data_IF_581210665732
#
_entry.id   IF_581210665732
#
_cell.length_a   1.000
_cell.length_b   1.000
_cell.length_c   1.000
_cell.angle_alpha   90.00
_cell.angle_beta   90.00
_cell.angle_gamma   90.00
#
_symmetry.space_group_name_H-M   'P 1'
#
loop_
_entity.id
_entity.type
_entity.pdbx_description
1 polymer ?
#
# COMPACT_ATOMS: atom_id res chain seq x y z
N UNK A 1 10.13 0.95 -2.46
CA UNK A 1 8.88 1.07 -2.03
C UNK A 1 8.07 2.32 -1.32
N UNK A 2 6.55 2.52 -1.30
CA UNK A 2 6.43 3.58 -0.59
C UNK A 2 5.39 3.21 0.59
N UNK A 3 5.49 3.78 1.83
CA UNK A 3 4.29 3.57 2.90
C UNK A 3 3.98 5.32 3.72
N UNK A 4 3.08 5.36 3.25
CA UNK A 4 2.22 6.66 3.92
C UNK A 4 2.11 6.11 5.63
N UNK A 5 2.29 6.53 6.70
CA UNK A 5 2.39 6.49 8.32
C UNK A 5 1.49 7.60 8.66
N UNK A 6 0.32 7.31 9.63
CA UNK A 6 -0.01 8.19 10.46
C UNK A 6 -0.60 7.45 11.29
N UNK A 7 -0.21 7.90 13.11
CA UNK A 7 -0.19 6.86 13.94
C UNK A 7 -0.90 5.80 13.98
N UNK A 8 0.39 4.94 13.51
CA UNK A 8 0.74 3.46 13.56
C UNK A 8 1.42 2.86 14.34
N UNK A 9 2.02 3.62 15.29
CA UNK A 9 3.42 2.70 16.15
C UNK A 9 2.62 1.37 17.12
N UNK A 10 1.40 0.49 16.73
CA UNK A 10 1.51 -0.68 17.40
C UNK A 10 1.53 -1.60 16.19
N UNK A 11 1.72 -1.14 14.37
CA UNK A 11 1.58 -2.22 13.42
C UNK A 11 2.88 -1.68 12.69
N UNK A 12 3.61 -0.20 12.29
CA UNK A 12 4.44 -0.46 11.83
C UNK A 12 5.76 -0.99 11.67
N UNK A 13 5.88 -1.39 12.56
CA UNK A 13 7.22 -1.90 13.25
C UNK A 13 6.67 -3.24 12.03
N UNK A 14 5.91 -3.95 12.19
CA UNK A 14 5.71 -5.56 11.44
C UNK A 14 5.55 -5.49 9.73
N UNK A 15 5.21 -3.90 9.16
CA UNK A 15 4.67 -3.84 8.14
C UNK A 15 6.22 -3.01 8.05
N UNK A 16 7.08 -2.88 8.59
CA UNK A 16 8.67 -2.64 7.46
C UNK A 16 9.19 -3.84 8.00
N UNK A 17 9.29 -4.63 8.67
CA UNK A 17 10.10 -6.01 8.59
C UNK A 17 9.56 -6.61 7.62
N UNK A 18 8.11 -6.98 7.02
CA UNK A 18 7.77 -7.67 6.10
C UNK A 18 7.93 -6.85 4.46
N UNK A 19 8.19 -5.48 4.76
CA UNK A 19 8.68 -4.52 3.66
C UNK A 19 10.07 -5.15 3.34
N UNK A 20 10.93 -4.94 4.30
CA UNK A 20 12.42 -5.45 4.26
C UNK A 20 12.61 -6.86 3.39
N UNK A 21 11.45 -7.61 4.16
CA UNK A 21 11.84 -8.84 3.72
C UNK A 21 11.44 -9.33 2.23
N UNK A 22 10.38 -8.84 1.59
CA UNK A 22 10.05 -8.54 0.12
C UNK A 22 10.79 -7.73 -0.47
N UNK A 23 11.84 -6.56 -0.14
CA UNK A 23 12.64 -5.97 -1.16
C UNK A 23 14.01 -6.72 -1.03
N UNK A 24 14.44 -7.31 -0.22
CA UNK A 24 15.29 -8.97 -0.48
C UNK A 24 14.82 -9.53 -0.96
N UNK A 25 14.06 -10.39 -1.11
CA UNK A 25 13.44 -11.39 -2.30
C UNK A 25 13.16 -10.86 -3.52
N UNK A 26 13.08 -9.59 -4.00
CA UNK A 26 13.59 -9.12 -5.33
C UNK A 26 15.27 -8.72 -5.24
N UNK A 27 15.60 -8.29 -4.56
CA UNK A 27 16.96 -8.23 -5.05
C UNK A 27 17.77 -9.24 -5.87
N UNK A 28 17.07 -10.59 -4.58
CA UNK A 28 17.75 -11.77 -4.85
C UNK A 28 17.70 -12.46 -6.10
N UNK A 29 16.30 -12.08 -6.54
CA UNK A 29 15.65 -12.53 -7.98
C UNK A 29 15.48 -12.11 -8.93
N UNK A 30 15.69 -10.86 -8.82
CA UNK A 30 15.79 -9.85 -9.99
C UNK A 30 17.16 -9.20 -9.90
N UNK A 31 18.26 -9.18 -9.32
CA UNK A 31 19.68 -7.77 -8.99
C UNK A 31 19.41 -6.58 -9.03
N UNK A 32 18.07 -6.23 -8.56
CA UNK A 32 17.15 -5.08 -8.26
C UNK A 32 17.85 -4.11 -7.43
N UNK A 33 18.11 -2.77 -7.52
CA UNK A 33 18.07 -2.17 -5.95
C UNK A 33 17.03 -1.80 -5.70
N UNK A 34 16.60 -1.82 -3.96
CA UNK A 34 15.46 -1.59 -3.75
C UNK A 34 15.67 -0.19 -2.50
N UNK A 35 14.46 0.28 -2.23
CA UNK A 35 14.33 1.31 -1.33
C UNK A 35 13.03 1.65 -0.70
N UNK A 36 13.26 1.80 0.75
CA UNK A 36 12.06 2.31 1.00
C UNK A 36 11.95 3.15 1.80
N UNK A 37 10.82 4.21 1.43
CA UNK A 37 10.19 5.65 1.83
C UNK A 37 8.90 5.34 2.91
N UNK A 38 9.15 6.01 4.39
CA UNK A 38 8.38 6.21 5.05
C UNK A 38 8.18 7.51 5.32
N UNK A 39 6.65 7.59 5.01
CA UNK A 39 6.39 8.99 5.32
C UNK A 39 5.34 9.22 5.94
N UNK A 40 5.70 9.98 6.66
CA UNK A 40 5.43 10.16 8.20
C UNK A 40 4.39 11.95 8.16
N UNK A 41 3.07 11.57 8.10
CA UNK A 41 2.07 12.49 7.78
C UNK A 41 1.22 12.72 9.44
N UNK A 42 1.94 14.25 9.70
CA UNK A 42 0.72 14.59 11.19
C UNK A 42 1.41 13.14 12.19
N UNK A 43 1.76 12.44 12.11
CA UNK A 43 1.91 11.52 13.23
C UNK A 43 2.06 12.20 14.60
N UNK A 44 1.13 11.92 15.87
CA UNK A 44 1.27 12.61 17.22
C UNK A 44 1.48 11.20 18.45
N UNK A 45 1.83 9.76 17.77
CA UNK A 45 2.63 9.10 18.67
C UNK A 45 3.82 8.07 17.92
N UNK A 46 4.13 7.38 18.25
CA UNK A 46 5.79 6.97 18.71
C UNK A 46 5.85 6.24 17.41
N UNK A 47 5.23 6.29 16.06
CA UNK A 47 4.89 5.39 15.00
C UNK A 47 6.66 5.73 14.66
N UNK A 48 7.33 6.36 14.10
CA UNK A 48 8.35 6.64 13.82
C UNK A 48 9.70 6.36 14.63
N UNK A 49 9.19 6.10 16.13
CA UNK A 49 10.60 5.44 16.60
C UNK A 49 10.37 3.98 16.66
N UNK A 50 9.05 3.81 16.36
CA UNK A 50 8.77 2.01 16.06
C UNK A 50 9.25 1.58 14.93
N UNK A 51 9.26 2.35 13.81
CA UNK A 51 9.44 2.46 12.73
C UNK A 51 10.68 2.28 12.24
N UNK A 52 11.30 3.26 12.79
CA UNK A 52 13.18 3.26 13.32
C UNK A 52 13.49 2.02 13.72
N UNK A 53 13.35 1.69 14.78
CA UNK A 53 13.46 -0.01 15.55
C UNK A 53 13.78 -0.97 14.80
N UNK A 54 12.19 -0.95 13.99
CA UNK A 54 12.52 -2.30 13.59
C UNK A 54 12.98 -2.63 11.78
N UNK A 55 13.61 -1.04 11.90
CA UNK A 55 14.50 -0.83 10.32
C UNK A 55 16.07 -1.27 10.72
N UNK A 56 16.20 -1.36 11.88
CA UNK A 56 17.19 -1.69 12.47
C UNK A 56 18.85 -0.92 12.22
N UNK A 57 18.67 0.25 11.66
CA UNK A 57 19.64 0.85 10.73
C UNK A 57 19.57 0.38 9.44
N UNK A 58 18.97 -0.70 8.46
CA UNK A 58 19.21 -0.88 7.12
C UNK A 58 19.15 0.65 6.52
N UNK A 59 20.18 0.54 5.47
CA UNK A 59 20.56 1.85 4.85
C UNK A 59 19.51 1.92 3.45
N UNK A 60 18.55 0.80 3.10
CA UNK A 60 17.79 1.22 1.75
C UNK A 60 16.32 1.89 2.71
N UNK A 61 16.34 2.39 3.77
CA UNK A 61 15.11 3.04 4.39
C UNK A 61 15.12 4.35 4.44
N UNK A 62 14.26 4.88 4.18
CA UNK A 62 14.40 6.58 3.89
C UNK A 62 13.30 7.05 5.17
N UNK A 63 13.13 8.24 5.76
CA UNK A 63 12.33 8.76 6.50
C UNK A 63 11.91 10.27 6.49
N UNK A 64 10.90 10.39 5.62
CA UNK A 64 10.27 12.04 5.31
C UNK A 64 8.89 11.90 6.26
N UNK A 65 8.91 13.69 6.85
CA UNK A 65 8.15 14.16 7.62
C UNK A 65 7.22 14.95 6.86
N UNK A 66 5.67 15.05 7.12
CA UNK A 66 5.38 15.98 6.46
C UNK A 66 3.48 16.36 7.17
N UNK A 67 3.31 17.57 7.51
CA UNK A 67 1.72 18.29 8.13
C UNK A 67 1.05 18.48 7.13
N UNK A 68 0.23 17.24 5.92
CA UNK A 68 -0.61 17.65 4.86
C UNK A 68 -1.67 16.84 5.58
N UNK A 69 -1.99 16.14 5.86
CA UNK A 69 -3.14 15.36 6.27
C UNK A 69 -3.88 14.88 5.32
N UNK A 70 -3.20 14.28 3.99
CA UNK A 70 -3.85 14.22 2.91
C UNK A 70 -3.03 13.04 2.68
N UNK A 71 -3.77 11.46 2.52
CA UNK A 71 -3.06 10.38 2.09
C UNK A 71 -2.10 10.41 0.92
N UNK A 72 -2.83 10.90 -0.46
CA UNK A 72 -2.41 10.98 -1.35
C UNK A 72 -1.42 12.30 -1.38
N UNK A 73 -1.12 12.89 -0.98
CA UNK A 73 0.07 14.14 -0.81
C UNK A 73 1.16 12.98 -0.36
N UNK A 74 0.94 12.37 0.97
CA UNK A 74 1.80 11.63 1.68
C UNK A 74 2.82 10.50 0.42
N UNK A 75 1.97 9.69 -0.21
CA UNK A 75 2.13 9.04 -0.84
C UNK A 75 3.02 9.80 -2.24
N UNK A 76 2.64 11.18 -2.58
CA UNK A 76 2.92 11.65 -3.70
C UNK A 76 4.65 12.41 -3.32
N UNK A 77 4.76 12.64 -2.46
CA UNK A 77 6.25 13.24 -1.22
C UNK A 77 7.20 12.37 -1.10
N UNK A 78 6.59 10.62 -0.71
CA UNK A 78 7.20 9.41 -0.62
C UNK A 78 7.87 8.99 -1.92
N UNK A 79 6.85 9.25 -2.92
CA UNK A 79 6.96 8.90 -4.43
C UNK A 79 8.15 9.68 -4.53
N UNK A 80 8.09 11.15 -4.69
CA UNK A 80 8.75 12.02 -5.24
C UNK A 80 10.49 11.97 -4.28
N UNK A 81 10.23 11.91 -3.66
CA UNK A 81 11.81 11.36 -2.64
C UNK A 81 12.69 10.02 -3.02
N UNK A 82 11.55 8.60 -3.40
CA UNK A 82 12.32 7.96 -3.99
C UNK A 82 12.91 7.92 -5.00
N UNK A 83 12.06 8.67 -6.43
CA UNK A 83 12.64 9.32 -7.49
C UNK A 83 14.06 9.79 -7.38
N UNK A 84 13.49 11.35 -6.44
CA UNK A 84 14.98 11.50 -6.21
C UNK A 84 16.45 11.41 -5.63
N UNK A 85 15.89 10.11 -4.86
CA UNK A 85 17.40 9.74 -4.09
C UNK A 85 17.66 8.43 -5.47
N UNK A 86 16.91 7.67 -6.42
CA UNK A 86 17.62 6.31 -7.03
C UNK A 86 18.37 6.97 -8.42
N UNK A 87 17.24 8.87 -8.89
CA UNK A 87 17.78 9.16 -10.30
C UNK A 87 18.09 8.61 -11.56
N UNK A 88 17.48 7.30 -11.27
CA UNK A 88 16.70 6.63 -12.74
C UNK A 88 16.17 6.98 -13.45
N UNK A 89 15.69 6.31 -14.40
CA UNK A 89 15.31 6.85 -15.75
C UNK A 89 13.94 6.33 -15.47
N UNK A 90 12.74 7.06 -14.98
CA UNK A 90 11.14 6.50 -14.78
C UNK A 90 10.60 5.28 -15.35
N UNK A 91 11.53 4.99 -16.25
CA UNK A 91 10.89 3.77 -17.21
C UNK A 91 11.56 2.70 -16.48
N UNK A 92 12.53 2.91 -15.86
CA UNK A 92 13.52 1.43 -15.21
C UNK A 92 13.17 1.42 -13.67
N UNK A 93 12.06 2.33 -12.51
CA UNK A 93 11.89 2.42 -11.60
C UNK A 93 10.20 1.91 -11.75
N UNK A 94 10.02 1.04 -10.88
CA UNK A 94 8.97 0.14 -9.75
C UNK A 94 8.37 0.83 -8.48
N UNK A 95 7.23 1.51 -8.57
CA UNK A 95 6.58 2.07 -7.67
C UNK A 95 5.92 1.02 -6.65
N UNK A 96 6.41 -0.05 -5.75
CA UNK A 96 5.38 -0.13 -4.45
C UNK A 96 4.89 0.44 -3.77
N UNK A 97 3.50 -0.02 -3.41
CA UNK A 97 2.70 0.66 -2.51
C UNK A 97 2.09 0.01 -1.58
N UNK A 98 1.99 0.47 -0.24
CA UNK A 98 1.29 -0.42 1.13
C UNK A 98 1.34 0.80 2.26
N UNK A 99 0.59 -0.21 3.31
CA UNK A 99 0.10 1.31 3.92
C UNK A 99 0.73 0.61 5.48
N UNK A 100 0.83 1.34 6.69
CA UNK A 100 1.57 1.42 7.49
C UNK A 100 1.08 0.15 8.36
N UNK A 101 -0.20 -0.24 8.54
CA UNK A 101 -0.88 -1.36 9.10
C UNK A 101 -0.95 -2.79 8.53
N UNK A 102 0.07 -2.67 7.49
CA UNK A 102 -0.42 -3.54 5.99
C UNK A 102 1.15 -4.78 6.36
N UNK A 103 0.83 -5.76 6.24
CA UNK A 103 2.08 -6.92 5.98
C UNK A 103 2.17 -7.33 4.66
N UNK A 104 3.32 -7.25 3.37
CA UNK A 104 3.39 -7.84 2.04
C UNK A 104 3.89 -8.75 2.69
N UNK A 105 3.32 -10.08 1.69
CA UNK A 105 4.16 -11.25 2.24
C UNK A 105 5.65 -11.31 1.09
N UNK A 106 6.45 -12.05 1.39
CA UNK A 106 7.93 -12.02 0.96
C UNK A 106 8.10 -11.61 -0.35
N UNK A 107 7.41 -12.47 -1.26
CA UNK A 107 7.43 -12.67 -2.74
C UNK A 107 7.02 -11.47 -3.24
N UNK A 108 5.86 -10.68 -2.32
CA UNK A 108 5.22 -9.73 -3.07
C UNK A 108 5.79 -8.74 -4.04
N UNK A 109 6.91 -8.20 -3.18
CA UNK A 109 8.13 -7.72 -4.58
C UNK A 109 8.75 -8.89 -6.22
N UNK A 110 8.55 -9.84 -5.80
CA UNK A 110 8.92 -10.44 -6.74
C UNK A 110 7.63 -10.68 -7.71
N UNK A 111 6.61 -10.81 -7.19
CA UNK A 111 5.53 -10.58 -8.08
C UNK A 111 4.75 -9.69 -8.57
N UNK A 112 5.36 -8.51 -8.04
CA UNK A 112 4.60 -7.15 -9.60
C UNK A 112 5.84 -7.11 -10.41
N UNK A 113 7.50 -7.60 -9.88
CA UNK A 113 8.39 -7.23 -11.10
C UNK A 113 8.51 -8.03 -11.95
N UNK A 114 7.86 -9.49 -12.07
CA UNK A 114 7.34 -10.42 -12.98
C UNK A 114 6.16 -9.70 -13.83
N UNK A 115 5.08 -9.58 -13.53
CA UNK A 115 4.02 -8.83 -14.48
C UNK A 115 4.70 -7.21 -14.93
N UNK A 116 5.52 -6.81 -14.18
CA UNK A 116 6.14 -5.46 -14.76
C UNK A 116 6.95 -6.10 -16.42
N UNK A 117 8.07 -7.52 -15.73
CA UNK A 117 8.61 -7.91 -17.21
C UNK A 117 7.53 -8.33 -18.43
N UNK A 118 6.69 -8.52 -17.88
CA UNK A 118 5.35 -8.97 -18.88
C UNK A 118 4.43 -7.56 -19.82
N UNK A 119 4.94 -6.38 -19.06
CA UNK A 119 4.57 -5.32 -19.59
C UNK A 119 3.45 -4.91 -19.01
N UNK A 120 3.45 -5.39 -17.62
CA UNK A 120 2.45 -4.46 -17.01
C UNK A 120 3.02 -2.92 -16.87
N UNK A 121 2.04 -1.61 -16.70
CA UNK A 121 2.63 -0.53 -16.19
C UNK A 121 1.83 -0.52 -15.22
N UNK A 122 1.00 -1.48 -14.09
CA UNK A 122 0.67 -1.20 -12.82
C UNK A 122 0.07 -2.28 -12.75
N UNK A 123 -0.03 -3.08 -11.11
CA UNK A 123 -1.14 -4.11 -10.73
C UNK A 123 -1.34 -3.26 -9.53
N UNK A 124 -2.82 -4.30 -9.64
CA UNK A 124 -3.50 -3.74 -8.39
C UNK A 124 -3.77 -4.73 -8.03
N UNK A 125 -3.67 -5.22 -6.54
CA UNK A 125 -4.18 -6.80 -5.97
C UNK A 125 -4.96 -6.90 -4.97
N UNK A 126 -5.23 -8.18 -4.29
CA UNK A 126 -6.04 -8.00 -2.80
C UNK A 126 -5.13 -7.85 -1.77
N UNK A 127 -6.38 -7.89 -0.52
CA UNK A 127 -6.09 -7.66 0.68
C UNK A 127 -7.00 -8.44 0.91
N UNK A 128 -6.01 -9.26 2.62
CA UNK A 128 -6.81 -10.06 3.45
C UNK A 128 -7.00 -9.63 4.90
N UNK A 129 -8.07 -8.38 5.42
CA UNK A 129 -8.25 -8.21 6.41
C UNK A 129 -8.14 -8.91 7.68
N UNK A 130 -7.19 -8.37 8.80
CA UNK A 130 -7.06 -9.40 9.97
C UNK A 130 -7.27 -8.24 11.17
N UNK A 131 -8.03 -9.12 12.25
CA UNK A 131 -8.66 -8.39 13.19
C UNK A 131 -8.64 -9.57 14.30
N UNK A 132 -9.38 -9.38 15.51
CA UNK A 132 -9.36 -9.94 16.40
C UNK A 132 -10.98 -10.82 16.43
N UNK A 133 -11.28 -11.76 17.37
CA UNK A 133 -12.08 -12.44 16.92
C UNK A 133 -13.57 -12.17 17.41
N UNK A 134 -13.65 -10.97 17.64
CA UNK A 134 -14.61 -9.26 17.90
C UNK A 134 -15.00 -9.45 16.77
N UNK A 135 -13.94 -9.30 15.52
CA UNK A 135 -14.48 -8.65 14.05
C UNK A 135 -15.06 -9.95 13.28
N UNK A 136 -15.07 -11.34 13.71
CA UNK A 136 -15.37 -12.75 12.96
C UNK A 136 -16.29 -12.50 11.93
N UNK A 137 -17.69 -12.31 12.56
CA UNK A 137 -19.10 -11.77 11.82
C UNK A 137 -19.02 -10.88 10.45
N UNK A 138 -18.07 -9.63 11.02
CA UNK A 138 -18.16 -8.58 10.04
C UNK A 138 -17.11 -8.99 8.62
N UNK A 139 -16.24 -9.45 9.28
CA UNK A 139 -15.14 -10.52 8.22
C UNK A 139 -15.75 -11.55 7.38
N UNK A 140 -16.66 -11.99 7.82
CA UNK A 140 -17.21 -13.17 6.94
C UNK A 140 -18.25 -12.57 6.47
N UNK A 141 -19.31 -11.58 6.73
CA UNK A 141 -19.91 -10.62 5.27
C UNK A 141 -18.43 -9.77 4.59
N UNK A 142 -17.90 -9.26 4.84
CA UNK A 142 -16.67 -8.79 4.16
C UNK A 142 -16.43 -9.96 2.94
N UNK A 143 -16.47 -10.90 3.38
CA UNK A 143 -15.50 -11.84 2.69
C UNK A 143 -16.81 -12.52 1.57
N UNK A 144 -17.87 -12.89 1.90
CA UNK A 144 -19.07 -12.99 1.04
C UNK A 144 -19.45 -11.79 -0.33
N UNK A 145 -19.00 -11.13 0.02
CA UNK A 145 -19.28 -9.99 -0.98
C UNK A 145 -17.30 -9.56 -1.91
N UNK A 146 -16.25 -10.08 -1.03
CA UNK A 146 -15.05 -9.69 -1.64
C UNK A 146 -14.83 -10.70 -2.34
N UNK A 147 -14.47 -10.56 -3.82
CA UNK A 147 -14.10 -11.83 -4.71
C UNK A 147 -12.38 -11.75 -4.90
N UNK A 148 -11.60 -12.37 -4.27
CA UNK A 148 -10.09 -12.24 -4.54
C UNK A 148 -9.79 -13.17 -6.11
N UNK A 149 -10.30 -13.03 -7.22
CA UNK A 149 -9.44 -13.72 -8.36
C UNK A 149 -9.02 -12.63 -9.31
N UNK A 150 -8.15 -13.09 -10.26
CA UNK A 150 -7.35 -12.62 -11.09
C UNK A 150 -8.51 -12.01 -12.29
N UNK A 151 -8.61 -10.81 -12.21
CA UNK A 151 -9.08 -9.76 -13.06
C UNK A 151 -10.24 -9.15 -12.41
N UNK A 152 -10.16 -9.20 -11.09
CA UNK A 152 -11.06 -8.46 -9.91
C UNK A 152 -11.18 -6.89 -10.06
N UNK A 153 -12.34 -6.11 -9.95
CA UNK A 153 -12.21 -4.56 -9.98
C UNK A 153 -11.54 -3.92 -8.73
N UNK A 154 -11.23 -4.47 -7.50
CA UNK A 154 -10.96 -4.01 -6.20
C UNK A 154 -9.68 -3.22 -6.32
N UNK A 155 -9.28 -2.14 -5.96
CA UNK A 155 -8.27 -1.21 -5.98
C UNK A 155 -7.80 -0.79 -4.28
N UNK A 156 -6.54 -1.01 -3.84
CA UNK A 156 -6.44 -0.60 -2.72
C UNK A 156 -4.91 0.00 -2.62
N UNK A 157 -4.87 0.90 -2.08
CA UNK A 157 -3.45 1.76 -1.92
C UNK A 157 -2.38 0.64 -0.79
N UNK A 158 -2.75 -0.39 -0.47
CA UNK A 158 -2.14 -1.29 0.43
C UNK A 158 -1.69 -2.04 -0.46
N UNK A 159 -1.99 -2.87 -1.79
CA UNK A 159 -1.75 -3.40 -2.87
C UNK A 159 -1.64 -3.20 -4.38
N UNK A 160 -0.82 -2.04 -4.56
CA UNK A 160 -0.64 -1.43 -5.72
C UNK A 160 1.08 -0.67 -5.94
N UNK A 161 0.96 -1.41 -7.33
CA UNK A 161 2.32 -1.66 -8.43
C UNK A 161 1.90 -0.73 -9.61
N UNK A 162 3.06 0.08 -9.75
CA UNK A 162 3.47 0.92 -10.68
C UNK A 162 4.76 1.48 -11.53
N UNK A 163 4.51 1.61 -12.85
CA UNK A 163 6.34 1.78 -13.39
C UNK A 163 6.03 3.54 -13.44
N UNK A 164 7.01 3.79 -12.79
CA UNK A 164 7.26 5.32 -12.17
C UNK A 164 7.25 6.70 -13.83
N UNK A 165 7.57 5.96 -15.28
CA UNK A 165 6.48 6.91 -16.30
C UNK A 165 5.27 6.78 -15.84
N UNK A 166 4.87 5.62 -16.51
CA UNK A 166 3.28 5.78 -16.60
C UNK A 166 2.58 6.26 -14.82
N UNK A 167 3.22 6.34 -14.13
CA UNK A 167 2.90 6.97 -12.78
C UNK A 167 2.91 8.67 -12.69
N UNK A 168 4.08 8.83 -13.55
CA UNK A 168 4.20 10.22 -14.62
C UNK A 168 3.32 10.97 -15.17
N UNK A 169 3.10 10.01 -16.08
CA UNK A 169 2.21 10.46 -17.49
C UNK A 169 0.70 10.46 -17.06
N UNK A 170 0.53 9.64 -15.84
CA UNK A 170 -0.96 9.88 -15.26
C UNK A 170 -1.26 11.12 -14.35
N UNK A 171 -0.24 12.15 -13.70
CA UNK A 171 -0.47 12.65 -12.51
C UNK A 171 -0.18 12.34 -11.22
N UNK A 172 0.49 11.02 -11.48
CA UNK A 172 0.63 10.59 -10.21
C UNK A 172 -0.56 10.39 -9.30
N UNK A 173 -0.57 10.28 -7.70
CA UNK A 173 -1.29 10.32 -6.55
C UNK A 173 -1.66 11.79 -6.44
N UNK A 174 -3.18 12.47 -6.53
CA UNK A 174 -4.03 13.35 -6.53
C UNK A 174 -3.45 13.39 -5.29
N UNK A 175 -3.96 15.19 -4.33
CA UNK A 175 -3.51 15.76 -3.33
C UNK A 175 -5.16 15.40 -2.53
N UNK A 176 -5.90 13.87 -2.28
CA UNK A 176 -7.10 14.37 -1.82
C UNK A 176 -6.62 13.10 -0.27
N UNK A 177 -7.68 12.90 0.73
CA UNK A 177 -7.62 12.26 1.80
C UNK A 177 -8.56 10.92 1.64
N UNK A 178 -8.18 10.52 0.45
CA UNK A 178 -9.50 8.78 0.43
C UNK A 178 -9.38 9.13 -1.30
N UNK A 179 -8.94 7.51 -1.85
CA UNK A 179 -9.40 7.07 -3.18
C UNK A 179 -8.56 7.96 -4.13
N UNK A 180 -7.08 7.96 -3.52
CA UNK A 180 -5.99 8.04 -4.17
C UNK A 180 -6.04 7.59 -5.23
N UNK A 181 -5.54 6.04 -4.60
CA UNK A 181 -5.15 4.72 -5.45
C UNK A 181 -6.37 4.78 -6.46
N UNK A 182 -7.52 4.60 -6.30
CA UNK A 182 -8.50 4.21 -7.35
C UNK A 182 -8.53 5.54 -8.24
N UNK A 183 -8.35 6.94 -8.12
CA UNK A 183 -8.16 7.72 -9.13
C UNK A 183 -6.92 7.81 -9.74
N UNK A 184 -6.05 7.71 -9.43
CA UNK A 184 -4.48 7.04 -10.27
C UNK A 184 -4.57 5.83 -10.70
N UNK A 185 -5.57 4.94 -10.64
CA UNK A 185 -5.65 3.50 -11.36
C UNK A 185 -6.22 4.01 -12.58
N UNK A 186 -7.92 5.15 -12.38
CA UNK A 186 -8.75 4.89 -13.24
C UNK A 186 -7.62 6.10 -14.64
N UNK A 187 -7.19 6.82 -14.20
CA UNK A 187 -6.24 7.71 -14.91
C UNK A 187 -5.19 6.98 -15.73
N UNK A 188 -4.55 6.08 -15.21
CA UNK A 188 -3.45 4.74 -16.41
C UNK A 188 -4.65 4.13 -16.45
N UNK A 189 -5.83 3.86 -16.88
CA UNK A 189 -6.60 3.09 -17.43
C UNK A 189 -7.05 3.55 -18.84
N UNK A 190 -7.32 5.11 -18.35
CA UNK A 190 -7.54 6.49 -19.31
C UNK A 190 -6.79 6.50 -20.12
N UNK A 191 -5.49 6.25 -19.75
CA UNK A 191 -4.26 7.14 -20.55
C UNK A 191 -4.01 5.10 -21.43
N UNK A 192 -4.42 4.37 -21.47
CA UNK A 192 -4.33 2.82 -21.89
C UNK A 192 -3.32 2.84 -21.68
N UNK A 193 -2.83 2.38 -20.66
CA UNK A 193 -1.70 1.51 -19.41
C UNK A 193 -2.33 0.35 -19.21
N UNK A 194 -1.65 -0.64 -19.53
CA UNK A 194 -2.27 -1.99 -19.00
C UNK A 194 -1.67 -2.27 -17.87
N UNK A 195 -3.11 -2.52 -17.13
CA UNK A 195 -3.59 -2.76 -15.70
C UNK A 195 -3.56 -4.11 -15.55
N UNK A 196 -3.04 -4.75 -14.59
CA UNK A 196 -3.17 -6.21 -14.22
C UNK A 196 -3.84 -5.99 -12.70
N UNK A 197 -5.19 -6.82 -13.04
CA UNK A 197 -5.77 -6.76 -11.88
C UNK A 197 -5.38 -8.75 -10.87
N UNK A 198 -4.49 -8.79 -10.06
CA UNK A 198 -3.80 -10.01 -9.54
C UNK A 198 -4.45 -10.28 -7.97
N UNK A 199 -4.78 -11.81 -7.89
CA UNK A 199 -5.05 -12.35 -6.78
C UNK A 199 -4.21 -13.04 -5.88
N UNK A 200 -2.85 -13.26 -6.40
CA UNK A 200 -1.81 -14.09 -6.47
C UNK A 200 -0.94 -13.69 -4.87
N UNK A 201 -0.78 -12.91 -5.16
CA UNK A 201 -0.31 -11.86 -3.49
C UNK A 201 -1.12 -10.71 -2.82
N UNK A 202 -1.86 -11.88 -2.14
CA UNK A 202 -2.95 -10.80 -1.18
C UNK A 202 -1.98 -10.38 -0.08
N UNK A 203 -2.28 -8.83 0.15
CA UNK A 203 -1.73 -8.17 1.28
C UNK A 203 -2.71 -7.90 2.51
N UNK A 204 -1.64 -8.86 4.25
CA UNK A 204 -2.84 -8.81 5.02
C UNK A 204 -2.52 -7.35 5.45
N UNK A 205 -3.83 -7.12 5.94
CA UNK A 205 -4.52 -5.18 6.47
C UNK A 205 -5.00 -5.32 7.47
N UNK A 206 -4.87 -4.48 8.68
CA UNK A 206 -5.74 -4.30 9.88
C UNK A 206 -6.86 -3.87 9.69
N UNK A 207 -7.92 -5.24 10.22
CA UNK A 207 -9.12 -5.18 9.91
C UNK A 207 -9.93 -4.06 10.93
N UNK A 208 -9.25 -3.10 11.60
CA UNK A 208 -9.54 -1.73 12.42
C UNK A 208 -10.59 -1.29 12.17
N UNK A 209 -11.70 -0.90 13.04
CA UNK A 209 -12.50 0.25 12.27
C UNK A 209 -13.12 1.23 12.36
N UNK A 210 -11.74 1.98 13.26
CA UNK A 210 -11.41 3.29 13.69
C UNK A 210 -10.83 3.92 12.28
N UNK A 211 -10.88 4.12 11.06
CA UNK A 211 -10.04 4.45 10.41
C UNK A 211 -8.70 5.93 10.64
N UNK A 212 -7.68 6.04 10.12
CA UNK A 212 -6.85 7.13 10.17
C UNK A 212 -7.32 8.10 9.00
N UNK A 213 -7.86 7.56 8.02
CA UNK A 213 -8.37 8.41 6.62
C UNK A 213 -10.09 8.26 6.99
N UNK A 214 -10.59 9.36 6.85
CA UNK A 214 -11.83 9.20 6.61
C UNK A 214 -12.25 8.74 5.06
N UNK A 215 -13.39 7.81 5.34
CA UNK A 215 -13.82 6.94 4.48
C UNK A 215 -12.91 5.65 3.58
N UNK A 216 -11.94 5.63 4.66
CA UNK A 216 -11.19 4.29 4.09
C UNK A 216 -11.62 3.54 4.30
N UNK A 217 -10.65 2.13 4.17
CA UNK A 217 -11.48 0.76 4.63
C UNK A 217 -11.79 0.43 5.51
N UNK A 218 -11.22 1.03 6.83
CA UNK A 218 -11.66 0.89 8.26
C UNK A 218 -13.40 1.21 8.31
N UNK A 219 -13.63 2.66 7.70
CA UNK A 219 -15.16 3.08 7.55
C UNK A 219 -15.95 2.08 6.90
N UNK A 220 -15.74 1.71 5.83
CA UNK A 220 -15.75 0.45 5.32
C UNK A 220 -16.31 -0.85 6.43
N UNK A 221 -15.85 -1.35 6.67
CA UNK A 221 -15.45 -2.17 7.66
C UNK A 221 -16.71 -1.59 9.00
N UNK A 222 -16.34 -0.75 9.53
CA UNK A 222 -17.33 0.00 10.30
C UNK A 222 -18.97 0.00 9.94
N UNK A 223 -19.30 0.76 8.43
CA UNK A 223 -20.48 0.49 8.10
C UNK A 223 -20.86 -0.82 8.00
N UNK A 224 -20.51 -1.99 8.05
CA UNK A 224 -20.91 -3.71 7.98
C UNK A 224 -21.36 -4.06 9.16
N UNK A 225 -20.64 -3.62 10.35
CA UNK A 225 -20.77 -3.65 11.57
C UNK A 225 -22.03 -3.05 12.08
N UNK A 226 -22.53 -1.97 11.86
CA UNK A 226 -23.55 -1.25 11.61
C UNK A 226 -25.24 -2.20 11.14
N UNK A 227 -24.82 -2.99 10.09
CA UNK A 227 -26.02 -3.50 9.46
C UNK A 227 -26.08 -5.04 10.18
N UNK A 228 -25.71 -5.27 11.37
CA UNK A 228 -25.17 -6.71 12.32
C UNK A 228 -27.34 -6.19 12.64
N UNK A 229 -28.14 -7.51 12.57
CA UNK A 229 -29.12 -7.56 13.29
C UNK A 229 -28.82 -7.39 14.85
N UNK A 230 -28.95 -6.51 15.94
CA UNK A 230 -28.92 -5.96 17.19
C UNK A 230 -29.56 -7.44 17.76
N UNK A 231 -28.88 -8.56 17.89
CA UNK A 231 -29.09 -9.75 19.06
C UNK A 231 -30.45 -9.30 20.01
N UNK A 232 -31.70 -9.62 19.75
CA UNK A 232 -32.41 -9.61 21.16
C UNK A 232 -32.15 -10.59 22.02
#
# INVERSE_FOLDING_TARGET
MVIPVRDEAALIGQAVVAALAAMTAAESSFGVRTLLVLAFDTCVDDSELAARAASAGDPRVEFVRLESGMVGRTRAVGVATALGILRLPPSNVWIANSDGDSQVPAHWCVEQLREAAEGAAAIVGTVIPTGSRDMNETLSKWADDYRPVDGHEHVHGANLGVRADAYLASGGFPPVTHDEDVRLVQALRAGGYRVVASARCPVHTSARTLGRAPHGFADYLAGLQSDAPRSR
#
